data_IF_462527417197
#
_entry.id   IF_462527417197
#
_cell.length_a   1.000
_cell.length_b   1.000
_cell.length_c   1.000
_cell.angle_alpha   90.00
_cell.angle_beta   90.00
_cell.angle_gamma   90.00
#
_symmetry.space_group_name_H-M   'P 1'
#
loop_
_entity.id
_entity.type
_entity.pdbx_description
1 polymer ?
#
# COMPACT_ATOMS: atom_id res chain seq x y z
N UNK A 1 -23.64 14.55 69.23
CA UNK A 1 -22.62 13.80 68.96
C UNK A 1 -23.16 13.39 67.70
N UNK A 2 -21.98 13.72 66.90
CA UNK A 2 -21.51 13.74 65.47
C UNK A 2 -21.21 12.16 65.47
N UNK A 3 -21.35 11.65 64.05
CA UNK A 3 -21.59 10.19 63.49
C UNK A 3 -20.07 10.64 62.45
N UNK A 4 -18.78 10.21 62.96
CA UNK A 4 -17.81 9.76 62.00
C UNK A 4 -18.27 9.27 60.97
N UNK A 5 -17.69 9.56 59.42
CA UNK A 5 -17.59 7.76 58.31
C UNK A 5 -16.32 8.52 57.69
N UNK A 6 -15.43 7.44 57.72
CA UNK A 6 -14.46 7.55 57.31
C UNK A 6 -14.46 7.65 55.01
N UNK A 7 -13.91 8.44 54.81
CA UNK A 7 -12.17 8.36 54.57
C UNK A 7 -12.26 7.71 53.10
N UNK A 8 -12.27 7.95 51.82
CA UNK A 8 -11.64 7.89 50.95
C UNK A 8 -11.59 9.25 50.07
N UNK A 9 -10.22 8.97 49.41
CA UNK A 9 -9.73 9.85 48.35
C UNK A 9 -10.43 10.86 47.20
N UNK A 10 -10.18 11.78 46.79
CA UNK A 10 -10.57 12.42 45.79
C UNK A 10 -9.72 12.38 45.13
N UNK A 11 -10.33 10.69 43.77
CA UNK A 11 -9.96 11.35 42.71
C UNK A 11 -11.43 11.38 41.99
N UNK A 12 -11.57 12.64 41.30
CA UNK A 12 -12.71 12.64 40.46
C UNK A 12 -12.80 12.27 39.35
N UNK A 13 -13.66 11.41 39.06
CA UNK A 13 -13.76 10.21 37.91
C UNK A 13 -13.94 11.70 36.88
N UNK A 14 -12.75 11.90 35.91
CA UNK A 14 -12.64 12.41 34.82
C UNK A 14 -13.85 11.23 33.77
N UNK A 15 -15.07 11.78 33.54
CA UNK A 15 -15.60 10.67 33.20
C UNK A 15 -15.52 11.59 31.92
N UNK A 16 -14.55 11.44 30.98
CA UNK A 16 -14.04 11.51 29.68
C UNK A 16 -15.56 10.94 28.84
N UNK A 17 -16.94 11.89 28.67
CA UNK A 17 -17.85 11.57 28.01
C UNK A 17 -17.26 11.52 26.95
N UNK A 18 -17.01 10.31 26.23
CA UNK A 18 -17.09 9.74 24.85
C UNK A 18 -18.33 10.12 24.42
N UNK A 19 -18.08 11.05 23.48
CA UNK A 19 -19.85 11.14 22.58
C UNK A 19 -19.63 11.12 21.11
N UNK A 20 -20.81 10.04 20.39
CA UNK A 20 -20.63 9.43 20.14
C UNK A 20 -21.29 11.09 19.05
N UNK A 21 -20.55 11.64 17.51
CA UNK A 21 -20.84 12.45 17.12
C UNK A 21 -21.42 12.25 15.59
N UNK A 22 -23.04 12.89 15.43
CA UNK A 22 -23.50 12.28 13.85
C UNK A 22 -23.83 13.12 13.45
N UNK A 23 -23.05 13.85 12.25
CA UNK A 23 -23.59 14.75 11.23
C UNK A 23 -24.31 14.24 10.27
N UNK A 24 -25.47 15.20 9.79
CA UNK A 24 -25.95 15.29 8.67
C UNK A 24 -26.51 16.22 8.26
N UNK A 25 -25.58 17.31 7.04
CA UNK A 25 -26.67 18.26 6.82
C UNK A 25 -25.50 18.69 5.70
N UNK A 26 -26.33 19.83 4.58
CA UNK A 26 -25.21 20.07 3.44
C UNK A 26 -24.35 21.40 3.63
N UNK A 27 -22.91 20.89 3.33
CA UNK A 27 -22.33 21.97 3.11
C UNK A 27 -20.99 22.06 4.76
N UNK A 28 -19.77 22.28 4.12
CA UNK A 28 -18.52 21.68 4.63
C UNK A 28 -18.49 21.63 6.15
N UNK A 29 -18.39 20.07 6.57
CA UNK A 29 -18.27 19.97 8.30
C UNK A 29 -16.78 19.99 8.93
N UNK A 30 -16.64 20.57 10.02
CA UNK A 30 -15.67 20.09 10.88
C UNK A 30 -15.81 19.61 12.35
N UNK A 31 -15.35 18.69 12.78
CA UNK A 31 -15.65 17.78 13.78
C UNK A 31 -14.09 17.84 14.46
N UNK A 32 -14.04 18.22 15.61
CA UNK A 32 -12.94 18.56 16.74
C UNK A 32 -13.48 17.69 18.17
N UNK A 33 -13.76 16.70 18.29
CA UNK A 33 -14.47 15.73 19.76
C UNK A 33 -13.70 14.91 20.02
N UNK A 34 -13.91 14.06 21.38
CA UNK A 34 -13.14 12.71 21.36
C UNK A 34 -14.24 11.37 21.08
N UNK A 35 -14.12 10.52 20.70
CA UNK A 35 -14.84 9.31 20.78
C UNK A 35 -15.58 9.47 18.84
N UNK A 36 -16.43 8.24 18.87
CA UNK A 36 -16.34 7.88 17.46
C UNK A 36 -17.53 9.14 16.80
N UNK A 37 -17.37 9.15 14.95
CA UNK A 37 -17.61 10.38 14.75
C UNK A 37 -18.17 9.21 13.00
N UNK A 38 -19.44 10.24 13.13
CA UNK A 38 -20.20 9.38 11.89
C UNK A 38 -20.54 10.86 11.00
N UNK A 39 -20.30 11.02 9.81
CA UNK A 39 -20.17 12.33 9.00
C UNK A 39 -20.95 11.86 7.73
N UNK A 40 -22.31 12.30 7.36
CA UNK A 40 -22.94 12.05 6.54
C UNK A 40 -23.28 13.55 5.58
N UNK A 41 -22.80 13.87 3.94
CA UNK A 41 -22.64 15.64 4.16
C UNK A 41 -22.69 15.68 2.11
N UNK A 42 -22.84 16.59 1.81
CA UNK A 42 -22.66 17.25 0.38
C UNK A 42 -21.43 18.35 0.79
N UNK A 43 -20.76 18.04 0.57
CA UNK A 43 -19.68 19.27 0.72
C UNK A 43 -18.20 19.01 2.18
N UNK A 44 -17.04 19.46 1.72
CA UNK A 44 -15.47 18.96 2.21
C UNK A 44 -15.75 18.64 3.60
N UNK A 45 -14.92 17.53 4.45
CA UNK A 45 -15.14 17.12 5.80
C UNK A 45 -13.65 17.08 6.05
N UNK A 46 -14.04 17.49 7.14
CA UNK A 46 -12.54 17.72 7.85
C UNK A 46 -12.72 17.12 9.91
N UNK A 47 -12.09 16.15 10.14
CA UNK A 47 -12.03 15.32 11.33
C UNK A 47 -10.43 15.32 11.85
N UNK A 48 -10.84 15.85 13.29
CA UNK A 48 -9.60 15.68 13.95
C UNK A 48 -10.22 14.92 15.80
N UNK A 49 -9.94 13.84 15.87
CA UNK A 49 -10.63 13.22 17.35
C UNK A 49 -9.63 11.83 17.49
N UNK A 50 -10.42 11.33 18.83
CA UNK A 50 -9.83 9.92 19.45
C UNK A 50 -10.81 8.82 19.55
N UNK A 51 -10.93 8.22 18.48
CA UNK A 51 -12.07 7.03 18.05
C UNK A 51 -12.35 6.91 17.16
N UNK A 52 -12.57 6.21 16.36
CA UNK A 52 -13.51 5.43 14.93
C UNK A 52 -13.91 6.59 14.14
N UNK A 53 -13.72 7.07 12.99
CA UNK A 53 -14.32 7.91 11.85
C UNK A 53 -14.73 6.88 11.06
N UNK A 54 -15.82 7.53 10.36
CA UNK A 54 -16.48 7.41 9.24
C UNK A 54 -17.45 8.33 8.43
N UNK A 55 -16.78 8.46 7.20
CA UNK A 55 -17.29 9.49 6.48
C UNK A 55 -18.21 8.93 5.11
N UNK A 56 -19.15 9.77 4.69
CA UNK A 56 -19.47 9.25 3.36
C UNK A 56 -20.31 10.59 2.93
N UNK A 57 -19.11 11.16 2.07
CA UNK A 57 -19.41 12.20 1.58
C UNK A 57 -19.15 12.79 -0.30
N UNK A 58 -20.02 14.08 -0.58
CA UNK A 58 -19.57 14.15 -2.16
C UNK A 58 -18.65 15.22 -2.34
N UNK A 59 -17.27 15.16 -1.91
CA UNK A 59 -16.48 16.04 -1.67
C UNK A 59 -15.12 15.89 -1.00
N UNK A 60 -14.08 16.68 -0.71
CA UNK A 60 -12.46 16.32 -0.46
C UNK A 60 -12.24 15.87 1.09
N UNK A 61 -12.01 14.87 1.47
CA UNK A 61 -12.00 14.37 3.19
C UNK A 61 -10.66 14.99 3.78
N UNK A 62 -10.68 15.24 4.81
CA UNK A 62 -9.49 14.96 5.58
C UNK A 62 -9.76 14.71 7.02
N UNK A 63 -8.80 13.63 7.68
CA UNK A 63 -8.94 12.69 8.94
C UNK A 63 -7.80 12.93 9.13
N UNK A 64 -7.47 13.23 10.89
CA UNK A 64 -6.55 13.08 11.47
C UNK A 64 -7.55 12.17 12.97
N UNK A 65 -6.92 10.88 13.50
CA UNK A 65 -7.63 9.99 14.46
C UNK A 65 -6.65 9.35 15.15
N UNK A 66 -6.84 9.13 16.16
CA UNK A 66 -6.58 7.68 17.23
C UNK A 66 -7.05 6.54 16.83
N UNK A 67 -7.38 5.70 16.24
CA UNK A 67 -8.57 4.61 15.85
C UNK A 67 -8.90 4.48 14.28
N UNK A 68 -9.93 3.23 14.20
CA UNK A 68 -10.27 3.18 12.40
C UNK A 68 -10.66 4.21 11.63
N UNK A 69 -10.15 4.18 10.52
CA UNK A 69 -10.67 5.42 9.59
C UNK A 69 -11.69 4.18 8.53
N UNK A 70 -13.00 4.66 8.40
CA UNK A 70 -13.61 4.39 7.22
C UNK A 70 -13.86 5.57 6.59
N UNK A 71 -13.95 5.41 4.84
CA UNK A 71 -14.41 6.60 4.32
C UNK A 71 -15.04 6.64 2.73
N UNK A 72 -15.71 6.70 2.41
CA UNK A 72 -16.45 6.71 0.92
C UNK A 72 -16.63 8.03 0.60
N UNK A 73 -16.23 8.26 -0.84
CA UNK A 73 -16.21 9.94 -0.98
C UNK A 73 -15.62 10.12 -2.51
N UNK A 74 -16.99 11.01 -3.17
CA UNK A 74 -16.40 11.39 -4.57
C UNK A 74 -15.59 12.41 -4.74
N UNK A 75 -14.19 12.83 -4.50
CA UNK A 75 -13.02 13.40 -4.71
C UNK A 75 -11.85 13.34 -3.51
N UNK A 76 -10.94 14.02 -3.48
CA UNK A 76 -9.44 13.80 -2.61
C UNK A 76 -9.82 13.49 -1.51
N UNK A 77 -9.10 12.20 -1.11
CA UNK A 77 -9.10 11.53 0.46
C UNK A 77 -7.23 11.83 0.81
N UNK A 78 -7.72 12.62 2.22
CA UNK A 78 -6.48 12.27 3.01
C UNK A 78 -6.29 11.71 4.31
N UNK A 79 -6.10 10.44 5.10
CA UNK A 79 -6.01 10.10 6.17
C UNK A 79 -4.44 10.35 7.21
N UNK A 80 -4.69 10.68 8.34
CA UNK A 80 -3.29 10.52 9.03
C UNK A 80 -3.46 9.19 10.43
N UNK A 81 -3.29 8.60 10.54
CA UNK A 81 -4.19 7.48 11.76
C UNK A 81 -3.22 6.27 12.54
N UNK A 82 -3.22 6.27 13.81
CA UNK A 82 -2.90 5.87 14.26
C UNK A 82 -3.84 4.16 14.87
N UNK A 83 -4.21 3.31 13.33
CA UNK A 83 -4.82 1.94 13.31
C UNK A 83 -5.78 2.14 11.87
N UNK A 84 -6.39 1.01 11.67
CA UNK A 84 -6.71 0.27 10.22
C UNK A 84 -7.50 1.62 9.26
N UNK A 85 -7.01 1.45 8.33
CA UNK A 85 -7.98 2.58 7.25
C UNK A 85 -8.67 1.65 6.51
N UNK A 86 -9.56 2.83 5.90
CA UNK A 86 -10.55 1.85 4.38
C UNK A 86 -10.92 2.75 3.80
N UNK A 87 -10.61 2.77 2.70
CA UNK A 87 -11.08 4.06 1.64
C UNK A 87 -11.65 3.52 0.23
N UNK A 88 -12.51 3.98 -0.09
CA UNK A 88 -13.56 3.72 -1.39
C UNK A 88 -13.98 4.97 -1.93
N UNK A 89 -13.03 5.52 -3.06
CA UNK A 89 -12.97 6.76 -3.80
C UNK A 89 -13.15 6.93 -4.97
N UNK A 90 -13.38 8.49 -5.85
CA UNK A 90 -13.66 8.47 -6.75
C UNK A 90 -12.46 9.75 -6.88
N UNK A 91 -11.46 9.72 -7.43
CA UNK A 91 -10.17 10.97 -7.24
C UNK A 91 -9.15 10.41 -6.64
N UNK A 92 -7.85 11.28 -6.00
CA UNK A 92 -6.65 10.83 -5.42
C UNK A 92 -6.71 10.55 -3.77
N UNK A 93 -6.50 9.39 -3.65
CA UNK A 93 -6.09 9.00 -2.14
C UNK A 93 -4.66 9.36 -1.34
N UNK A 94 -4.33 9.94 -0.34
CA UNK A 94 -3.24 9.78 0.55
C UNK A 94 -3.25 9.20 1.83
N UNK A 95 -2.80 8.38 2.57
CA UNK A 95 -2.80 7.75 3.41
C UNK A 95 -1.41 7.69 4.22
N UNK A 96 -0.86 7.98 5.87
CA UNK A 96 0.22 7.55 6.14
C UNK A 96 -1.05 7.36 7.83
N UNK A 97 -0.38 6.17 7.98
CA UNK A 97 -0.95 5.01 9.28
C UNK A 97 -0.26 4.15 9.93
N UNK A 98 0.00 3.74 11.48
CA UNK A 98 0.23 3.25 11.97
C UNK A 98 -0.59 1.57 11.84
N UNK A 99 -1.17 0.87 11.36
CA UNK A 99 -1.54 -0.14 10.89
C UNK A 99 -2.23 -0.71 9.89
N UNK A 100 -3.26 -1.38 9.36
CA UNK A 100 -3.69 -2.31 7.66
C UNK A 100 -4.10 -1.17 7.19
N UNK A 101 -3.97 -1.27 5.86
CA UNK A 101 -4.56 0.22 5.35
C UNK A 101 -4.87 -0.82 3.61
N UNK A 102 -6.36 -0.31 3.32
CA UNK A 102 -7.10 -1.26 2.19
C UNK A 102 -7.54 0.32 1.57
N UNK A 103 -7.42 0.42 0.37
CA UNK A 103 -7.79 1.37 -1.06
C UNK A 103 -8.46 0.79 -1.88
N UNK A 104 -9.88 1.30 -2.60
CA UNK A 104 -10.29 0.79 -3.45
C UNK A 104 -10.59 2.27 -4.33
N UNK A 105 -9.90 2.56 -5.38
CA UNK A 105 -9.94 3.81 -6.33
C UNK A 105 -9.66 4.14 -7.76
N UNK A 106 -11.00 5.24 -7.78
CA UNK A 106 -10.15 5.09 -9.54
C UNK A 106 -9.52 6.69 -9.69
N UNK A 107 -8.24 6.99 -9.10
CA UNK A 107 -7.46 7.78 -9.41
C UNK A 107 -5.68 7.37 -8.94
N UNK A 108 -5.21 8.32 -7.98
CA UNK A 108 -3.72 7.75 -7.81
C UNK A 108 -3.78 7.97 -6.63
N UNK A 109 -3.37 6.58 -6.37
CA UNK A 109 -3.23 6.14 -4.65
C UNK A 109 -1.70 6.77 -4.12
N UNK A 110 -1.34 6.91 -3.03
CA UNK A 110 -0.04 6.65 -1.96
C UNK A 110 -0.49 6.92 -1.09
N UNK A 111 0.18 5.42 -0.29
CA UNK A 111 0.49 5.13 1.38
C UNK A 111 1.59 5.06 1.71
N UNK A 112 1.92 5.52 3.26
CA UNK A 112 3.20 5.61 3.96
C UNK A 112 2.38 4.65 5.08
N UNK A 113 3.31 3.60 5.19
CA UNK A 113 2.08 2.44 6.42
C UNK A 113 3.16 1.73 6.98
N UNK A 114 3.24 1.82 8.52
CA UNK A 114 3.86 0.38 8.96
C UNK A 114 2.99 -1.06 9.57
N UNK A 115 2.27 -1.33 8.58
CA UNK A 115 1.41 -2.74 8.42
C UNK A 115 1.09 -3.46 7.62
N UNK A 116 0.12 -3.96 7.11
CA UNK A 116 -0.12 -4.56 5.40
C UNK A 116 -1.14 -3.91 4.67
N UNK A 117 -0.37 -3.58 3.50
CA UNK A 117 -1.23 -2.39 2.36
C UNK A 117 -2.19 -3.14 1.32
N UNK A 118 -2.99 -2.97 1.31
CA UNK A 118 -3.79 -3.49 0.29
C UNK A 118 -4.67 -2.37 -0.63
N UNK A 119 -4.05 -2.46 -2.43
CA UNK A 119 -4.86 -1.18 -3.36
C UNK A 119 -5.17 -2.49 -4.57
N UNK A 120 -6.59 -1.03 -4.84
CA UNK A 120 -7.13 -1.81 -6.20
C UNK A 120 -7.00 -1.30 -6.50
N UNK A 121 -6.90 -0.31 -7.99
CA UNK A 121 -7.09 0.74 -8.36
C UNK A 121 -6.90 1.24 -9.99
N UNK A 122 -7.10 1.88 -10.86
CA UNK A 122 -7.36 2.51 -11.87
C UNK A 122 -6.76 4.10 -12.14
N UNK A 123 -5.63 3.71 -11.72
CA UNK A 123 -4.30 5.10 -12.10
C UNK A 123 -2.86 4.92 -11.82
N UNK A 124 -2.19 5.94 -11.00
CA UNK A 124 -0.73 5.30 -10.61
C UNK A 124 -0.12 5.39 -9.09
N UNK A 125 -0.24 3.60 -8.44
CA UNK A 125 0.65 3.88 -7.01
C UNK A 125 1.33 3.80 -6.92
N UNK A 126 1.74 4.52 -5.31
CA UNK A 126 2.84 4.76 -4.48
C UNK A 126 2.70 4.09 -3.32
N UNK A 127 3.97 2.94 -2.92
CA UNK A 127 3.30 2.49 -1.33
C UNK A 127 5.20 2.33 -1.16
N UNK A 128 4.77 3.22 0.45
CA UNK A 128 6.45 2.56 0.91
C UNK A 128 5.91 1.96 2.95
N UNK A 129 6.46 0.96 2.86
CA UNK A 129 5.99 -0.17 3.53
C UNK A 129 6.78 -0.93 4.44
N UNK A 130 6.34 -0.97 5.74
CA UNK A 130 6.82 -1.99 6.79
C UNK A 130 6.31 -3.36 6.99
N UNK A 131 5.98 -3.98 6.20
CA UNK A 131 4.79 -4.98 6.19
C UNK A 131 4.47 -5.88 4.96
N UNK A 132 3.60 -6.65 4.34
CA UNK A 132 3.01 -7.12 3.19
C UNK A 132 2.30 -6.24 2.33
N UNK A 133 3.06 -6.29 0.93
CA UNK A 133 2.05 -5.25 0.00
C UNK A 133 1.38 -5.97 -1.39
N UNK A 134 0.36 -5.52 -1.24
CA UNK A 134 -0.94 -6.33 -2.45
C UNK A 134 -1.47 -4.93 -3.50
N UNK A 135 -0.72 -5.11 -4.34
CA UNK A 135 -1.49 -4.55 -5.44
C UNK A 135 -2.27 -4.88 -6.77
N UNK A 136 -3.17 -4.51 -6.80
CA UNK A 136 -3.98 -4.86 -8.57
C UNK A 136 -4.39 -3.17 -9.11
N UNK A 137 -3.74 -3.40 -10.62
CA UNK A 137 -3.52 -1.46 -10.83
C UNK A 137 -3.24 -1.74 -12.25
N UNK A 138 -4.31 -0.76 -13.07
CA UNK A 138 -4.21 -0.54 -14.70
C UNK A 138 -3.43 0.74 -14.95
N UNK A 139 -2.40 1.04 -14.16
CA UNK A 139 -1.61 1.98 -14.12
C UNK A 139 0.12 1.95 -14.05
N UNK A 140 1.33 2.70 -13.38
CA UNK A 140 2.06 2.57 -13.47
C UNK A 140 2.49 2.52 -11.49
N UNK A 141 2.82 0.77 -11.08
CA UNK A 141 2.83 0.80 -9.58
C UNK A 141 4.33 1.35 -9.25
N UNK A 142 5.15 1.40 -8.16
CA UNK A 142 5.77 1.44 -7.18
C UNK A 142 5.47 1.44 -5.87
N UNK A 143 6.52 0.01 -5.31
CA UNK A 143 6.74 -0.14 -4.13
C UNK A 143 8.14 -0.11 -3.62
N UNK A 144 8.09 0.12 -2.56
CA UNK A 144 9.70 0.32 -1.73
C UNK A 144 9.18 -0.14 -0.03
N UNK A 145 9.32 -1.79 0.41
CA UNK A 145 9.02 -2.27 0.94
C UNK A 145 9.80 -3.28 1.95
N UNK A 146 9.91 -3.44 2.94
CA UNK A 146 10.38 -4.34 4.20
C UNK A 146 9.78 -5.82 4.56
N UNK A 147 8.95 -6.40 3.23
CA UNK A 147 8.25 -7.98 3.59
C UNK A 147 7.75 -8.84 2.07
N UNK A 148 6.95 -8.84 1.92
CA UNK A 148 6.32 -9.88 0.75
C UNK A 148 5.32 -8.74 -0.33
N UNK A 149 6.23 -8.41 -1.11
CA UNK A 149 5.24 -7.79 -1.86
C UNK A 149 4.46 -8.64 -3.16
N UNK A 150 3.62 -8.28 -3.81
CA UNK A 150 2.73 -8.94 -4.63
C UNK A 150 2.11 -7.80 -5.69
N UNK A 151 2.51 -7.39 -6.49
CA UNK A 151 1.75 -6.80 -7.62
C UNK A 151 1.17 -7.28 -8.88
N UNK A 152 0.06 -7.58 -9.25
CA UNK A 152 -0.91 -8.02 -10.61
C UNK A 152 -1.08 -6.28 -11.42
N UNK A 153 -0.44 -5.98 -12.32
CA UNK A 153 -0.59 -4.95 -13.24
C UNK A 153 -0.76 -4.72 -14.72
N UNK A 154 -1.10 -4.03 -15.39
CA UNK A 154 -1.05 -3.46 -16.95
C UNK A 154 -0.31 -2.14 -17.38
N UNK A 155 1.00 -2.14 -16.56
CA UNK A 155 1.86 -0.96 -16.95
C UNK A 155 3.45 -1.15 -16.12
N UNK A 156 3.96 -0.34 -15.76
CA UNK A 156 5.34 -0.25 -15.59
C UNK A 156 5.43 -0.59 -13.93
N UNK A 157 6.43 -1.78 -13.27
CA UNK A 157 5.98 -1.51 -12.18
C UNK A 157 7.13 -1.38 -11.68
N UNK A 158 7.54 -1.06 -10.32
CA UNK A 158 8.93 -0.79 -10.20
C UNK A 158 9.04 -1.73 -8.36
N UNK A 159 9.61 -2.28 -7.52
CA UNK A 159 9.96 -2.87 -6.70
C UNK A 159 11.23 -2.83 -6.18
N UNK A 160 11.01 -1.67 -4.66
CA UNK A 160 12.74 -2.08 -3.90
C UNK A 160 12.28 -2.73 -2.52
N UNK A 161 12.34 -3.99 -2.28
CA UNK A 161 12.33 -4.73 -1.05
C UNK A 161 13.33 -5.88 -1.00
N UNK A 162 13.30 -6.40 0.72
CA UNK A 162 13.74 -6.90 1.45
C UNK A 162 13.39 -8.41 1.72
N UNK A 163 12.18 -8.77 0.83
CA UNK A 163 11.73 -10.22 1.16
C UNK A 163 11.76 -11.37 -0.07
N UNK A 164 10.01 -11.33 -0.68
CA UNK A 164 10.08 -12.40 -1.46
C UNK A 164 8.62 -11.39 -2.67
N UNK A 165 9.17 -11.14 -3.65
CA UNK A 165 8.61 -10.97 -5.13
C UNK A 165 7.89 -11.33 -5.82
N UNK A 166 6.34 -11.22 -6.12
CA UNK A 166 6.02 -11.77 -7.09
C UNK A 166 5.06 -10.69 -7.69
N UNK A 167 5.47 -10.85 -8.95
CA UNK A 167 4.82 -9.79 -10.35
C UNK A 167 3.94 -10.65 -11.42
N UNK A 168 2.95 -9.87 -11.57
CA UNK A 168 2.04 -10.32 -12.46
C UNK A 168 1.94 -9.56 -13.68
N UNK A 169 2.84 -9.09 -14.57
CA UNK A 169 2.61 -7.78 -15.77
C UNK A 169 2.57 -8.12 -17.11
N UNK A 170 1.98 -7.35 -17.75
CA UNK A 170 2.34 -7.05 -19.17
C UNK A 170 2.93 -5.92 -19.79
N UNK A 171 3.55 -4.98 -18.60
CA UNK A 171 4.38 -4.05 -19.29
C UNK A 171 6.19 -4.68 -18.51
N UNK A 172 6.92 -3.38 -18.18
CA UNK A 172 8.35 -3.47 -18.06
C UNK A 172 8.32 -3.29 -16.65
N UNK A 173 9.43 -4.25 -16.39
CA UNK A 173 9.72 -4.53 -14.68
C UNK A 173 10.89 -4.22 -14.57
N UNK A 174 11.22 -3.77 -13.10
CA UNK A 174 12.46 -3.40 -11.88
C UNK A 174 12.25 -3.86 -10.91
N UNK A 175 13.12 -5.10 -10.29
CA UNK A 175 13.15 -5.08 -9.09
C UNK A 175 14.26 -5.29 -8.57
N UNK A 176 15.21 -4.46 -7.60
CA UNK A 176 16.02 -4.11 -6.69
C UNK A 176 15.88 -4.73 -5.55
N UNK A 177 16.23 -6.64 -5.22
CA UNK A 177 15.92 -7.28 -3.99
C UNK A 177 17.55 -7.58 -3.41
N UNK A 178 17.26 -7.72 -2.28
CA UNK A 178 17.81 -9.12 -1.70
C UNK A 178 17.73 -10.28 -1.33
N UNK A 179 16.39 -10.60 -1.75
CA UNK A 179 15.69 -11.92 -1.68
C UNK A 179 15.16 -12.84 -3.24
N UNK A 180 14.44 -13.65 -2.93
CA UNK A 180 13.89 -14.56 -4.11
C UNK A 180 13.01 -14.17 -5.06
N UNK A 181 12.87 -13.92 -6.11
CA UNK A 181 12.00 -13.61 -7.35
C UNK A 181 11.28 -14.68 -7.75
N UNK A 182 10.12 -14.22 -8.16
CA UNK A 182 9.30 -15.13 -9.03
C UNK A 182 8.15 -14.37 -9.72
N UNK A 183 8.21 -14.18 -11.26
CA UNK A 183 8.12 -13.15 -12.47
C UNK A 183 7.45 -13.83 -13.06
N UNK A 184 5.95 -13.87 -12.98
CA UNK A 184 5.54 -14.23 -14.15
C UNK A 184 5.21 -13.41 -15.83
N UNK A 185 5.58 -13.28 -16.38
CA UNK A 185 4.99 -12.47 -17.47
C UNK A 185 4.15 -13.37 -18.21
N UNK A 186 3.18 -12.85 -18.43
CA UNK A 186 1.92 -13.38 -19.32
C UNK A 186 2.17 -12.56 -20.63
N UNK A 187 3.06 -13.28 -21.29
CA UNK A 187 3.20 -13.19 -22.43
C UNK A 187 2.03 -13.31 -23.86
N UNK A 188 1.40 -11.73 -23.74
CA UNK A 188 0.60 -11.90 -25.00
C UNK A 188 1.21 -12.87 -26.17
N UNK A 189 0.08 -13.41 -26.86
CA UNK A 189 0.27 -14.11 -27.84
C UNK A 189 1.02 -13.32 -28.67
N UNK A 190 1.96 -13.38 -29.18
CA UNK A 190 3.00 -13.06 -30.38
C UNK A 190 3.92 -14.00 -30.57
N UNK A 191 4.44 -14.53 -31.49
CA UNK A 191 5.57 -15.50 -32.10
C UNK A 191 6.30 -14.92 -32.30
N UNK A 192 7.60 -14.30 -31.28
CA UNK A 192 9.36 -13.59 -31.25
C UNK A 192 10.06 -14.53 -31.11
N UNK A 193 10.93 -15.18 -32.15
CA UNK A 193 12.20 -15.95 -32.17
C UNK A 193 13.19 -15.98 -30.43
N UNK A 194 13.25 -17.32 -30.42
CA UNK A 194 13.82 -17.54 -29.14
C UNK A 194 15.62 -16.60 -29.11
N UNK A 195 15.60 -15.63 -27.85
CA UNK A 195 17.17 -14.54 -27.83
C UNK A 195 17.79 -16.37 -27.81
N UNK A 196 19.19 -16.16 -28.53
CA UNK A 196 20.40 -16.94 -28.52
C UNK A 196 20.87 -16.29 -27.43
N UNK A 197 21.20 -17.18 -26.36
CA UNK A 197 21.63 -17.90 -25.15
C UNK A 197 23.37 -17.43 -25.61
N UNK A 198 24.25 -16.58 -24.84
CA UNK A 198 25.17 -16.72 -25.40
C UNK A 198 26.58 -17.74 -24.97
N UNK A 199 27.18 -18.27 -25.86
CA UNK A 199 27.79 -19.34 -25.53
C UNK A 199 28.87 -19.27 -24.68
N UNK A 200 29.09 -20.66 -23.56
CA UNK A 200 30.42 -20.24 -23.54
C UNK A 200 31.77 -20.43 -24.05
N UNK A 201 33.04 -19.99 -23.74
CA UNK A 201 34.53 -20.10 -24.42
C UNK A 201 34.80 -21.71 -24.54
N UNK A 202 35.08 -21.72 -25.74
CA UNK A 202 35.62 -22.90 -25.88
C UNK A 202 37.12 -23.11 -25.45
N UNK A 203 36.96 -24.26 -24.86
CA UNK A 203 38.87 -24.44 -24.51
C UNK A 203 39.37 -24.84 -25.82
N UNK A 204 40.53 -23.64 -26.55
CA UNK A 204 40.98 -24.62 -27.05
C UNK A 204 42.21 -26.29 -26.66
N UNK A 205 42.00 -26.97 -27.18
CA UNK A 205 43.10 -27.98 -26.88
C UNK A 205 43.48 -27.90 -28.49
N UNK A 206 45.01 -28.11 -29.23
CA UNK A 206 45.28 -27.78 -30.49
C UNK A 206 45.33 -28.94 -30.62
N UNK A 207 45.34 -29.68 -32.11
CA UNK A 207 46.27 -30.91 -32.88
C UNK A 207 47.95 -29.97 -33.02
N UNK A 208 48.78 -31.60 -32.63
CA UNK A 208 50.03 -31.53 -33.77
C UNK A 208 50.03 -32.93 -33.99
N UNK A 209 49.59 -32.73 -35.51
CA UNK A 209 50.71 -32.93 -36.82
C UNK A 209 51.62 -33.78 -36.88
N UNK A 210 51.36 -34.85 -38.04
CA UNK A 210 51.69 -36.08 -38.47
C UNK A 210 53.31 -35.45 -39.19
N UNK A 211 54.12 -36.07 -39.63
CA UNK A 211 55.40 -36.58 -39.92
C UNK A 211 55.16 -37.54 -40.98
N UNK A 212 55.56 -37.33 -41.70
CA UNK A 212 55.52 -38.98 -42.82
C UNK A 212 56.56 -38.82 -43.22
N UNK A 213 57.48 -40.36 -43.44
CA UNK A 213 58.57 -40.60 -44.81
C UNK A 213 60.19 -40.48 -44.24
N UNK A 214 60.16 -42.17 -44.26
CA UNK A 214 61.20 -42.64 -45.15
C UNK A 214 62.16 -43.59 -44.11
N UNK A 215 62.08 -44.93 -44.42
CA UNK A 215 63.19 -46.13 -44.64
C UNK A 215 64.17 -45.91 -44.18
N UNK A 216 64.76 -47.56 -43.67
CA UNK A 216 65.78 -48.31 -43.95
C UNK A 216 66.07 -49.36 -43.31
N UNK A 217 66.03 -50.43 -43.75
CA UNK A 217 66.57 -51.55 -43.39
C UNK A 217 65.96 -52.80 -42.38
#
# INVERSE_FOLDING_TARGET
>A
MPRRRLGTGGEEPNLEVLLDVRVEEDGDVRVEEDGDVRVEEDGDVRVEEDGDVRVEEDGDVRVEEDGDVRVEEDGDVRVEEDGDVRVEEDGDVRVEEDGDVRVEEDGDVRVEEDGDVRVEEDGDVRVEEDGDVRVEEDGDVRVEEDGDVRVEEDGDVRVEEDGDVRVEEDGDVRVEEDGDVLKQLTRGSAAGEPAKLPRPPRRAAGYSCGYSQDSWM
#
